data_IF_892253011987
#
_entry.id   IF_892253011987
#
_cell.length_a   1.000
_cell.length_b   1.000
_cell.length_c   1.000
_cell.angle_alpha   90.00
_cell.angle_beta   90.00
_cell.angle_gamma   90.00
#
_symmetry.space_group_name_H-M   'P 1'
#
loop_
_entity.id
_entity.type
_entity.pdbx_description
1 polymer ?
#
# COMPACT_ATOMS: atom_id res chain seq x y z
N UNK A 1 -83.63 -3.68 5.14
CA UNK A 1 -84.53 -4.87 4.55
C UNK A 1 -83.81 -6.03 3.98
N UNK A 2 -83.66 -7.13 4.69
CA UNK A 2 -83.87 -7.83 6.59
C UNK A 2 -83.29 -8.70 5.93
N UNK A 3 -82.92 -9.50 6.86
CA UNK A 3 -81.66 -10.51 7.26
C UNK A 3 -82.53 -11.88 6.85
N UNK A 4 -81.76 -13.18 6.09
CA UNK A 4 -82.15 -14.01 6.47
C UNK A 4 -81.26 -14.80 7.06
N UNK A 5 -81.74 -15.98 8.18
CA UNK A 5 -81.17 -16.20 8.73
C UNK A 5 -81.73 -17.98 9.21
N UNK A 6 -80.55 -18.95 9.61
CA UNK A 6 -80.60 -20.58 9.96
C UNK A 6 -81.16 -21.32 8.98
N UNK A 7 -80.82 -22.69 9.21
CA UNK A 7 -80.58 -23.30 10.31
C UNK A 7 -79.88 -24.76 9.79
N UNK A 8 -79.29 -25.84 10.69
CA UNK A 8 -78.20 -26.86 10.43
C UNK A 8 -78.66 -28.15 10.03
N UNK A 9 -77.65 -29.12 9.31
CA UNK A 9 -77.89 -30.03 9.06
C UNK A 9 -76.83 -30.41 9.30
N UNK A 10 -76.63 -31.61 10.54
CA UNK A 10 -75.86 -33.00 10.62
C UNK A 10 -75.59 -33.75 9.09
N UNK A 11 -75.08 -33.88 8.92
CA UNK A 11 -75.16 -35.49 8.70
C UNK A 11 -73.46 -35.87 8.46
N UNK A 12 -73.37 -37.57 9.28
CA UNK A 12 -71.99 -38.37 9.26
C UNK A 12 -71.94 -38.85 7.81
N UNK A 13 -70.61 -38.82 7.11
CA UNK A 13 -70.01 -40.15 6.85
C UNK A 13 -69.13 -39.56 6.07
N UNK A 14 -68.33 -41.08 6.04
CA UNK A 14 -67.15 -41.48 4.91
C UNK A 14 -65.93 -40.92 5.30
N UNK A 15 -65.31 -41.42 6.22
CA UNK A 15 -63.15 -41.51 6.12
C UNK A 15 -62.60 -41.69 5.02
N UNK A 16 -62.36 -40.74 4.80
CA UNK A 16 -61.33 -40.48 4.00
C UNK A 16 -59.86 -40.39 4.01
N UNK A 17 -59.79 -41.33 4.80
CA UNK A 17 -57.89 -41.54 5.13
C UNK A 17 -57.12 -40.59 4.33
N UNK A 18 -56.40 -39.50 4.17
CA UNK A 18 -56.07 -38.54 3.43
C UNK A 18 -54.40 -39.11 4.51
N UNK A 19 -53.58 -39.65 3.31
CA UNK A 19 -52.21 -39.78 3.42
C UNK A 19 -51.84 -38.86 3.68
N UNK A 20 -51.45 -38.30 4.61
CA UNK A 20 -50.29 -37.70 5.18
C UNK A 20 -48.76 -38.01 4.91
N UNK A 21 -48.94 -37.76 3.22
CA UNK A 21 -47.20 -37.33 2.72
C UNK A 21 -46.44 -36.07 3.30
N UNK A 22 -46.32 -36.95 4.86
CA UNK A 22 -45.04 -36.15 5.76
C UNK A 22 -44.14 -35.62 4.29
N UNK A 23 -44.17 -35.07 3.64
CA UNK A 23 -43.04 -34.27 2.79
C UNK A 23 -42.03 -34.08 3.68
N UNK A 24 -40.71 -34.51 4.05
CA UNK A 24 -40.07 -34.50 4.36
C UNK A 24 -38.98 -33.27 3.83
N UNK A 25 -39.90 -31.96 4.19
CA UNK A 25 -39.20 -30.60 3.68
C UNK A 25 -37.68 -30.73 4.36
N UNK A 26 -36.82 -30.92 3.87
CA UNK A 26 -35.17 -31.32 4.60
C UNK A 26 -35.06 -29.97 4.59
N UNK A 27 -35.03 -29.41 5.92
CA UNK A 27 -34.87 -27.88 6.70
C UNK A 27 -33.66 -27.79 5.94
N UNK A 28 -32.50 -28.57 5.40
CA UNK A 28 -31.25 -27.94 4.88
C UNK A 28 -31.27 -27.27 3.72
N UNK A 29 -32.60 -27.32 2.85
CA UNK A 29 -33.14 -26.58 1.55
C UNK A 29 -33.47 -24.89 1.75
N UNK A 30 -34.15 -24.55 2.91
CA UNK A 30 -34.36 -23.36 3.24
C UNK A 30 -33.31 -22.34 3.53
N UNK A 31 -32.61 -22.99 4.52
CA UNK A 31 -31.15 -22.09 4.90
C UNK A 31 -30.45 -21.55 3.88
N UNK A 32 -30.37 -22.63 2.54
CA UNK A 32 -28.85 -22.22 1.73
C UNK A 32 -29.62 -21.63 0.59
N UNK A 33 -30.60 -20.97 0.70
CA UNK A 33 -31.50 -20.14 -0.30
C UNK A 33 -31.49 -18.76 -0.25
N UNK A 34 -31.42 -18.14 1.11
CA UNK A 34 -31.32 -17.26 2.02
C UNK A 34 -29.77 -17.25 2.17
N UNK A 35 -29.12 -17.56 1.92
CA UNK A 35 -27.39 -17.44 2.08
C UNK A 35 -27.11 -16.66 0.84
N UNK A 36 -27.78 -17.83 -0.51
CA UNK A 36 -27.55 -17.17 -2.19
C UNK A 36 -28.09 -16.19 -2.08
N UNK A 37 -29.16 -16.01 -1.59
CA UNK A 37 -29.87 -14.57 -2.17
C UNK A 37 -28.94 -12.98 -1.16
N UNK A 38 -28.21 -13.41 0.28
CA UNK A 38 -27.59 -12.03 0.51
C UNK A 38 -25.83 -12.17 -0.27
N UNK A 39 -25.60 -13.33 -0.95
CA UNK A 39 -24.11 -12.83 -1.32
C UNK A 39 -24.39 -12.56 -2.89
N UNK A 40 -25.33 -13.33 -3.55
CA UNK A 40 -25.95 -12.03 -4.74
C UNK A 40 -26.22 -10.76 -4.31
N UNK A 41 -27.40 -10.27 -3.05
CA UNK A 41 -27.00 -8.56 -3.14
C UNK A 41 -25.92 -7.98 -2.77
N UNK A 42 -25.26 -9.03 -2.16
CA UNK A 42 -23.53 -8.01 -1.61
C UNK A 42 -22.94 -7.73 -3.19
N UNK A 43 -23.11 -8.79 -3.85
CA UNK A 43 -22.13 -8.73 -4.47
C UNK A 43 -22.62 -7.82 -5.91
N UNK A 44 -23.94 -7.62 -5.85
CA UNK A 44 -24.26 -6.52 -6.92
C UNK A 44 -24.27 -5.44 -6.35
N UNK A 45 -24.90 -4.98 -5.01
CA UNK A 45 -24.17 -4.07 -4.20
C UNK A 45 -22.46 -3.48 -4.17
N UNK A 46 -21.56 -4.60 -4.29
CA UNK A 46 -20.31 -4.27 -4.63
C UNK A 46 -19.68 -3.59 -5.84
N UNK A 47 -20.71 -4.10 -6.76
CA UNK A 47 -20.28 -3.92 -8.30
C UNK A 47 -21.15 -2.60 -8.63
N UNK A 48 -21.98 -2.20 -8.07
CA UNK A 48 -22.40 -0.83 -7.84
C UNK A 48 -21.59 0.34 -7.43
N UNK A 49 -21.09 -0.01 -6.06
CA UNK A 49 -20.10 0.95 -5.45
C UNK A 49 -19.01 0.74 -6.45
N UNK A 50 -18.51 -0.43 -7.02
CA UNK A 50 -17.08 -0.24 -7.70
C UNK A 50 -17.74 0.46 -8.70
N UNK A 51 -18.94 0.30 -10.06
CA UNK A 51 -19.19 1.53 -11.11
C UNK A 51 -19.22 2.82 -10.54
N UNK A 52 -19.90 2.68 -9.24
CA UNK A 52 -20.26 4.51 -9.17
C UNK A 52 -18.91 5.05 -8.44
N UNK A 53 -17.77 4.47 -8.14
CA UNK A 53 -16.81 4.83 -7.13
C UNK A 53 -15.64 4.83 -8.88
N UNK A 54 -15.49 4.00 -9.77
CA UNK A 54 -14.44 4.41 -10.79
C UNK A 54 -15.08 4.88 -11.79
N UNK A 55 -16.25 5.10 -11.93
CA UNK A 55 -16.88 6.06 -13.07
C UNK A 55 -16.65 7.04 -13.37
N UNK A 56 -16.50 8.10 -12.23
CA UNK A 56 -15.99 9.76 -12.12
C UNK A 56 -14.75 9.76 -12.48
N UNK A 57 -13.76 8.63 -11.75
CA UNK A 57 -12.21 8.82 -11.86
C UNK A 57 -12.19 7.91 -13.52
N UNK A 58 -12.86 7.67 -13.91
CA UNK A 58 -12.71 6.86 -15.53
C UNK A 58 -12.77 8.29 -16.22
N UNK A 59 -14.08 8.66 -16.17
CA UNK A 59 -14.71 10.55 -16.63
C UNK A 59 -13.33 11.32 -16.63
N UNK A 60 -12.70 11.23 -15.35
CA UNK A 60 -11.76 12.41 -14.96
C UNK A 60 -11.04 11.96 -16.29
N UNK A 61 -10.24 10.61 -15.99
CA UNK A 61 -9.15 10.41 -16.49
C UNK A 61 -9.32 10.23 -18.12
N UNK A 62 -10.29 10.42 -18.86
CA UNK A 62 -10.27 10.38 -20.41
C UNK A 62 -10.85 11.30 -20.62
N UNK A 63 -11.20 12.88 -20.15
CA UNK A 63 -11.60 14.39 -20.23
C UNK A 63 -10.41 15.02 -21.14
N UNK A 64 -10.75 14.71 -22.67
CA UNK A 64 -10.13 15.27 -23.44
C UNK A 64 -10.12 16.91 -22.99
N UNK A 65 -10.45 17.69 -22.31
CA UNK A 65 -10.31 19.16 -21.81
C UNK A 65 -8.82 19.25 -20.73
N UNK A 66 -8.73 18.47 -20.17
CA UNK A 66 -7.40 18.55 -19.36
C UNK A 66 -6.37 18.38 -20.10
N UNK A 67 -5.25 19.56 -20.28
CA UNK A 67 -4.03 19.89 -20.59
C UNK A 67 -3.30 19.16 -20.82
N UNK A 68 -2.33 17.91 -22.09
CA UNK A 68 -1.82 17.39 -22.27
C UNK A 68 -0.48 17.56 -20.83
N UNK A 69 -0.06 16.72 -20.45
CA UNK A 69 1.33 16.70 -19.72
C UNK A 69 2.18 16.80 -21.13
N UNK A 70 3.57 17.67 -20.56
CA UNK A 70 4.21 18.00 -21.41
C UNK A 70 4.28 19.13 -22.22
N UNK A 71 3.27 19.80 -22.65
CA UNK A 71 3.05 20.95 -23.02
C UNK A 71 4.37 22.32 -22.17
N UNK A 72 4.95 22.75 -23.00
CA UNK A 72 5.93 23.76 -21.62
C UNK A 72 5.09 24.65 -21.49
N UNK A 73 4.41 24.79 -20.41
CA UNK A 73 3.53 26.03 -19.64
C UNK A 73 4.91 27.35 -19.55
N UNK A 74 4.82 27.94 -20.17
CA UNK A 74 5.35 29.08 -19.93
C UNK A 74 4.75 29.48 -18.62
N UNK A 75 5.40 29.26 -17.14
CA UNK A 75 5.43 29.58 -16.20
C UNK A 75 5.06 31.35 -15.57
N UNK A 76 6.61 31.76 -16.35
CA UNK A 76 6.61 33.15 -15.58
C UNK A 76 7.64 33.76 -16.49
N UNK A 77 7.69 34.90 -16.73
CA UNK A 77 8.67 35.51 -17.86
C UNK A 77 8.94 37.15 -16.83
N UNK A 78 10.65 37.30 -17.41
CA UNK A 78 10.64 38.98 -16.74
C UNK A 78 11.24 38.76 -19.00
N UNK A 79 10.21 39.92 -19.41
CA UNK A 79 11.18 40.58 -19.93
C UNK A 79 11.91 41.46 -20.38
N UNK A 80 13.13 41.57 -21.41
CA UNK A 80 14.08 42.00 -21.90
C UNK A 80 14.33 43.65 -21.39
N UNK A 81 14.92 43.89 -20.83
CA UNK A 81 15.00 45.39 -20.78
C UNK A 81 15.79 46.15 -21.90
N UNK A 82 15.55 47.70 -22.49
CA UNK A 82 15.95 47.98 -23.14
C UNK A 82 17.56 47.67 -24.11
N UNK A 83 18.30 47.92 -23.44
CA UNK A 83 19.78 47.76 -23.77
C UNK A 83 20.18 46.64 -22.73
N UNK A 84 21.40 46.45 -23.24
CA UNK A 84 22.68 45.61 -21.90
C UNK A 84 22.00 44.46 -20.71
N UNK A 85 21.96 43.26 -21.33
CA UNK A 85 21.22 42.06 -20.38
C UNK A 85 21.51 40.65 -20.72
N UNK A 86 21.43 39.99 -19.78
CA UNK A 86 21.98 38.27 -19.90
C UNK A 86 20.07 37.84 -20.07
N UNK A 87 20.40 36.85 -21.20
CA UNK A 87 18.99 36.27 -21.35
C UNK A 87 19.15 35.32 -21.14
N UNK A 88 18.25 34.00 -20.23
CA UNK A 88 18.21 32.86 -20.03
C UNK A 88 16.78 32.28 -20.53
N UNK A 89 16.85 30.43 -20.42
CA UNK A 89 15.50 29.63 -20.37
C UNK A 89 15.77 28.91 -18.72
N UNK A 90 15.07 28.87 -17.97
CA UNK A 90 14.79 28.86 -16.60
C UNK A 90 13.83 27.66 -16.72
N UNK A 91 14.02 26.37 -16.51
CA UNK A 91 13.37 25.07 -17.12
C UNK A 91 13.84 23.53 -15.38
N UNK A 92 12.47 23.77 -15.00
CA UNK A 92 12.34 22.55 -13.95
C UNK A 92 12.18 21.22 -14.35
N UNK A 93 13.13 20.83 -14.51
CA UNK A 93 13.41 19.61 -15.46
C UNK A 93 12.51 17.79 -14.34
N UNK A 94 13.02 17.89 -13.40
CA UNK A 94 12.65 16.95 -12.09
C UNK A 94 12.27 17.61 -10.99
N UNK A 95 11.09 17.21 -10.53
CA UNK A 95 11.06 17.35 -8.85
C UNK A 95 10.79 16.17 -7.98
N UNK A 96 11.88 16.38 -6.88
CA UNK A 96 11.67 14.76 -6.15
C UNK A 96 11.74 14.79 -4.90
N UNK A 97 9.86 15.21 -4.55
CA UNK A 97 9.41 15.29 -3.02
C UNK A 97 9.78 14.52 -2.23
N UNK A 98 10.73 13.86 -2.33
CA UNK A 98 11.51 12.46 -1.38
C UNK A 98 12.20 13.21 -0.62
N UNK A 99 13.01 13.90 -1.56
CA UNK A 99 14.56 14.46 -1.39
C UNK A 99 14.54 15.78 -1.11
N UNK A 100 13.07 16.31 -1.23
CA UNK A 100 12.23 17.54 -0.66
C UNK A 100 13.62 18.33 -1.93
N UNK A 101 13.78 17.85 -3.33
CA UNK A 101 14.79 18.72 -4.40
C UNK A 101 14.42 18.22 -5.65
N UNK A 102 14.00 19.85 -6.28
CA UNK A 102 13.40 19.81 -7.36
C UNK A 102 15.24 20.44 -8.37
N UNK A 103 15.43 20.06 -9.37
CA UNK A 103 16.57 20.05 -10.33
C UNK A 103 15.68 21.35 -11.56
N UNK A 104 16.26 22.22 -10.89
CA UNK A 104 16.77 23.55 -12.11
C UNK A 104 17.39 23.60 -13.13
N UNK A 105 17.27 23.50 -14.29
CA UNK A 105 18.31 23.69 -15.49
C UNK A 105 17.92 25.21 -15.98
N UNK A 106 19.22 25.74 -16.42
CA UNK A 106 19.65 27.24 -16.94
C UNK A 106 20.12 26.74 -17.52
N UNK A 107 19.56 27.32 -19.26
CA UNK A 107 19.70 26.97 -20.41
C UNK A 107 19.94 28.63 -21.36
N UNK A 108 20.27 28.23 -22.38
CA UNK A 108 20.19 29.51 -23.33
C UNK A 108 20.76 30.95 -23.21
N UNK A 109 21.98 30.80 -22.02
CA UNK A 109 21.90 32.07 -21.35
C UNK A 109 22.89 32.57 -22.54
N UNK A 110 22.87 34.04 -23.05
CA UNK A 110 23.27 34.39 -23.84
C UNK A 110 23.18 36.59 -23.53
N UNK A 111 24.19 36.64 -23.49
CA UNK A 111 24.38 38.04 -23.31
C UNK A 111 24.17 38.76 -24.25
N UNK A 112 23.77 40.07 -24.00
CA UNK A 112 22.92 41.29 -24.70
C UNK A 112 23.44 42.67 -24.77
N UNK A 113 24.41 43.80 -25.33
CA UNK A 113 24.71 44.64 -25.90
C UNK A 113 26.12 44.95 -25.08
N UNK A 114 26.43 45.51 -24.21
CA UNK A 114 27.90 45.41 -23.51
C UNK A 114 28.07 44.51 -23.31
N UNK A 115 27.54 43.56 -22.39
CA UNK A 115 27.78 42.14 -21.92
C UNK A 115 28.34 40.91 -23.43
N UNK A 116 28.28 41.53 -24.40
CA UNK A 116 28.54 40.41 -24.92
C UNK A 116 29.50 40.56 -25.93
N UNK A 117 31.03 39.97 -26.26
CA UNK A 117 31.77 40.11 -26.67
C UNK A 117 32.29 40.83 -28.08
N UNK A 118 31.13 40.84 -28.55
CA UNK A 118 30.51 41.84 -30.01
C UNK A 118 28.86 42.09 -30.15
N UNK A 119 28.61 42.57 -31.41
CA UNK A 119 26.88 42.83 -31.33
C UNK A 119 26.90 41.14 -32.09
N UNK A 120 25.24 40.98 -31.07
CA UNK A 120 24.86 39.34 -31.58
C UNK A 120 25.77 37.80 -31.28
N UNK A 121 26.90 38.13 -30.39
CA UNK A 121 27.87 37.22 -30.03
C UNK A 121 27.10 36.53 -29.11
N UNK A 122 27.60 35.10 -28.88
CA UNK A 122 26.56 34.09 -27.83
C UNK A 122 27.91 34.15 -26.41
N UNK A 123 28.73 34.87 -26.91
CA UNK A 123 30.12 35.02 -25.77
C UNK A 123 29.48 36.07 -24.94
N UNK A 124 30.48 35.60 -23.83
CA UNK A 124 30.68 36.89 -22.39
C UNK A 124 31.76 37.52 -22.87
N UNK A 125 31.74 39.29 -22.59
CA UNK A 125 33.04 39.92 -22.51
C UNK A 125 33.84 39.72 -21.36
N UNK A 126 33.23 39.70 -20.59
CA UNK A 126 33.78 39.39 -19.07
C UNK A 126 33.39 38.97 -18.43
N UNK A 127 33.95 37.94 -17.38
CA UNK A 127 33.84 37.05 -16.97
C UNK A 127 32.78 37.61 -15.54
N UNK A 128 31.73 36.30 -15.77
CA UNK A 128 29.72 36.77 -14.89
C UNK A 128 30.45 35.88 -13.90
N UNK A 129 29.59 36.04 -12.75
CA UNK A 129 29.16 34.95 -11.64
C UNK A 129 27.30 35.45 -11.61
N UNK A 130 27.32 34.32 -12.12
CA UNK A 130 25.13 33.90 -11.87
C UNK A 130 25.17 33.30 -10.43
N UNK A 131 24.29 33.98 -9.51
CA UNK A 131 23.96 33.18 -8.10
C UNK A 131 22.31 32.82 -8.61
N UNK A 132 22.21 31.60 -7.87
CA UNK A 132 20.97 30.50 -7.95
C UNK A 132 20.64 30.39 -6.58
N UNK A 133 19.81 30.55 -6.09
CA UNK A 133 19.37 30.14 -4.65
C UNK A 133 20.62 29.78 -3.85
N UNK A 134 21.74 30.80 -3.99
CA UNK A 134 22.97 31.10 -2.98
C UNK A 134 23.89 30.16 -3.68
N UNK A 135 23.58 29.41 -4.99
CA UNK A 135 24.40 28.63 -5.68
C UNK A 135 25.37 29.47 -6.78
N UNK A 136 27.07 29.44 -6.89
CA UNK A 136 27.73 30.39 -7.47
C UNK A 136 28.39 29.39 -8.79
N UNK A 137 28.15 29.87 -9.65
CA UNK A 137 28.10 30.13 -11.16
C UNK A 137 29.05 30.76 -11.96
N UNK A 138 30.42 30.22 -12.27
CA UNK A 138 31.57 31.02 -13.00
C UNK A 138 31.18 30.86 -14.35
N UNK A 139 30.51 32.12 -15.49
CA UNK A 139 30.24 31.72 -16.39
C UNK A 139 31.54 32.85 -17.03
N UNK A 140 32.70 31.57 -17.36
CA UNK A 140 34.09 32.21 -18.16
C UNK A 140 34.09 33.07 -19.65
N UNK A 141 34.40 34.52 -19.55
CA UNK A 141 34.50 35.14 -20.94
C UNK A 141 35.08 34.25 -21.92
N UNK A 142 34.69 34.23 -23.24
CA UNK A 142 35.65 33.82 -24.31
C UNK A 142 35.11 32.35 -24.60
N UNK A 143 34.35 31.93 -23.82
CA UNK A 143 33.57 30.18 -23.62
C UNK A 143 32.07 30.34 -24.47
N UNK A 144 31.66 29.63 -25.00
CA UNK A 144 30.09 29.10 -25.16
C UNK A 144 29.67 28.75 -23.81
N UNK A 145 28.58 28.98 -23.16
CA UNK A 145 28.02 29.07 -21.86
C UNK A 145 27.54 28.12 -21.72
N UNK A 146 27.52 26.74 -21.25
CA UNK A 146 26.92 25.74 -21.15
C UNK A 146 25.65 25.77 -20.04
N UNK A 147 25.12 24.80 -20.28
CA UNK A 147 23.80 24.19 -19.19
C UNK A 147 24.01 24.14 -18.45
N UNK A 148 23.35 24.81 -16.75
CA UNK A 148 23.61 25.00 -15.63
C UNK A 148 22.56 23.80 -14.84
N UNK A 149 23.20 23.02 -14.08
CA UNK A 149 21.79 22.76 -13.60
C UNK A 149 22.06 22.96 -11.77
N UNK A 150 20.96 23.29 -11.33
CA UNK A 150 20.93 23.82 -9.43
C UNK A 150 19.62 22.67 -9.30
N UNK A 151 20.54 22.56 -7.55
CA UNK A 151 19.34 21.69 -6.34
C UNK A 151 18.46 23.06 -5.89
N UNK A 152 16.99 22.97 -6.19
CA UNK A 152 16.41 23.97 -5.23
C UNK A 152 15.57 23.09 -4.33
N UNK A 153 15.76 23.66 -2.78
CA UNK A 153 15.45 22.60 -2.20
C UNK A 153 13.89 23.22 -1.68
N UNK A 154 12.77 22.35 -1.27
CA UNK A 154 11.10 22.68 -0.89
C UNK A 154 11.58 23.41 0.31
N UNK A 155 10.24 24.34 0.51
CA UNK A 155 10.40 24.83 1.88
C UNK A 155 9.23 24.49 2.17
N UNK A 156 8.46 23.69 2.16
CA UNK A 156 7.65 22.92 2.36
C UNK A 156 7.51 21.58 3.16
N UNK A 157 7.55 21.11 4.21
CA UNK A 157 7.77 19.45 4.86
C UNK A 157 6.22 19.53 4.43
N UNK A 158 6.30 18.19 3.49
CA UNK A 158 5.12 17.61 3.74
C UNK A 158 4.28 16.67 2.25
N UNK A 159 5.19 15.69 2.44
CA UNK A 159 4.52 14.77 1.44
C UNK A 159 3.11 14.28 2.29
N UNK A 160 2.32 14.69 3.36
CA UNK A 160 1.43 14.25 4.45
C UNK A 160 0.37 14.30 3.02
N UNK A 161 -0.31 15.32 2.35
CA UNK A 161 -1.88 15.05 1.94
C UNK A 161 -1.55 14.88 0.53
N UNK A 162 -0.94 13.84 0.35
CA UNK A 162 -0.43 13.30 -1.02
C UNK A 162 -2.36 12.29 -1.50
N UNK A 163 -2.75 12.41 -2.42
CA UNK A 163 -2.21 13.25 -3.82
C UNK A 163 -2.26 14.40 -3.83
N UNK A 164 -2.55 14.82 -3.44
CA UNK A 164 -3.41 16.67 -2.68
C UNK A 164 -2.67 17.54 -2.23
N UNK A 165 -1.45 17.10 -2.11
CA UNK A 165 -0.04 17.85 -1.57
C UNK A 165 0.12 18.82 -2.78
N UNK A 166 0.50 19.91 -1.82
CA UNK A 166 1.14 21.48 -2.75
C UNK A 166 2.52 21.90 -2.49
N UNK A 167 3.47 21.55 -3.08
CA UNK A 167 4.81 22.24 -2.51
C UNK A 167 5.52 23.20 -2.82
N UNK A 168 5.91 24.30 -2.03
CA UNK A 168 6.54 25.75 -2.54
C UNK A 168 8.07 25.36 -2.33
N UNK A 169 8.46 25.99 -3.77
CA UNK A 169 10.23 26.12 -3.55
C UNK A 169 9.89 27.49 -4.06
N UNK A 170 11.37 28.48 -3.41
CA UNK A 170 11.98 29.58 -3.65
C UNK A 170 13.43 29.94 -3.98
N UNK A 171 13.90 30.50 -5.46
CA UNK A 171 14.98 31.14 -5.58
C UNK A 171 15.44 32.04 -5.76
N UNK A 172 16.48 32.87 -5.35
CA UNK A 172 17.18 34.77 -5.69
C UNK A 172 17.66 33.63 -7.11
N UNK A 173 17.40 34.64 -8.34
CA UNK A 173 18.40 34.79 -8.95
C UNK A 173 19.34 36.05 -9.43
N UNK A 174 20.29 36.53 -9.31
CA UNK A 174 21.08 37.63 -10.17
C UNK A 174 22.55 37.28 -10.87
N UNK A 175 22.73 38.39 -11.08
CA UNK A 175 24.27 38.27 -11.73
C UNK A 175 25.08 39.06 -12.01
N UNK A 176 26.42 39.37 -11.93
CA UNK A 176 27.00 39.87 -11.34
C UNK A 176 28.51 39.95 -12.36
N UNK A 177 29.28 40.72 -12.57
CA UNK A 177 30.48 40.98 -12.98
C UNK A 177 31.60 40.84 -12.44
N UNK A 178 32.66 40.15 -12.24
CA UNK A 178 34.03 39.65 -11.31
C UNK A 178 34.55 40.81 -10.92
N UNK A 179 34.57 41.33 -11.76
CA UNK A 179 34.99 42.91 -11.12
C UNK A 179 34.04 43.52 -10.33
N UNK A 180 33.33 43.51 -10.42
CA UNK A 180 31.86 44.75 -9.54
C UNK A 180 31.60 43.59 -8.11
N UNK A 181 31.79 42.64 -7.86
CA UNK A 181 32.08 42.02 -6.67
C UNK A 181 33.37 41.97 -5.98
N UNK A 182 34.22 42.11 -6.63
CA UNK A 182 35.41 42.90 -5.79
C UNK A 182 35.11 44.13 -5.19
N UNK A 183 34.60 44.92 -5.88
CA UNK A 183 34.25 46.50 -5.89
C UNK A 183 33.07 46.12 -4.57
N UNK A 184 32.45 45.42 -4.82
CA UNK A 184 31.20 45.71 -4.00
C UNK A 184 31.65 44.92 -2.97
N UNK A 185 32.87 43.88 -2.82
CA UNK A 185 33.15 43.53 -0.95
C UNK A 185 34.37 44.34 -0.84
N UNK A 186 34.64 45.62 -1.75
CA UNK A 186 35.46 46.52 -0.78
C UNK A 186 34.86 47.31 0.19
N UNK A 187 33.59 47.62 -0.99
CA UNK A 187 32.65 48.90 -0.68
C UNK A 187 31.74 48.17 0.56
N UNK A 188 31.52 47.21 0.71
CA UNK A 188 30.83 46.81 2.35
C UNK A 188 32.04 46.83 3.64
N UNK A 189 32.87 46.23 3.07
CA UNK A 189 34.07 46.26 3.98
C UNK A 189 34.57 47.40 4.55
N UNK A 190 34.84 48.50 3.58
CA UNK A 190 34.74 49.78 3.93
C UNK A 190 33.62 50.64 4.51
N UNK A 191 32.57 49.83 4.68
CA UNK A 191 31.40 50.77 4.91
C UNK A 191 30.96 51.77 3.76
N UNK A 192 31.21 51.55 3.00
CA UNK A 192 30.82 52.95 1.51
C UNK A 192 29.80 52.51 0.32
N UNK A 193 29.55 53.08 -0.12
CA UNK A 193 28.27 53.41 -1.70
C UNK A 193 29.13 52.42 -2.47
N UNK A 194 28.46 51.71 -3.16
CA UNK A 194 28.92 51.86 -4.84
C UNK A 194 28.87 52.73 -5.43
N UNK A 195 29.39 53.42 -6.73
CA UNK A 195 28.68 54.68 -7.32
C UNK A 195 28.08 54.12 -8.59
N UNK A 196 27.92 52.96 -8.64
CA UNK A 196 27.38 52.37 -9.94
C UNK A 196 26.21 50.65 -9.41
N UNK A 197 25.45 50.67 -9.82
CA UNK A 197 25.13 49.13 -9.99
C UNK A 197 25.50 48.47 -10.40
N UNK A 198 26.12 46.75 -9.37
CA UNK A 198 27.10 46.18 -10.18
C UNK A 198 26.13 44.49 -10.25
N UNK A 199 24.66 44.90 -10.13
CA UNK A 199 24.10 43.71 -10.56
C UNK A 199 23.59 43.65 -12.05
N UNK A 200 23.75 42.50 -12.82
CA UNK A 200 23.84 42.51 -14.46
C UNK A 200 22.30 42.95 -14.39
N UNK A 201 21.47 43.42 -15.58
CA UNK A 201 20.04 43.43 -15.85
C UNK A 201 19.81 41.74 -16.20
N UNK A 202 18.76 40.85 -16.10
CA UNK A 202 18.16 39.48 -16.42
C UNK A 202 16.87 39.70 -17.36
N UNK A 203 16.85 38.77 -18.69
CA UNK A 203 15.78 39.04 -18.94
C UNK A 203 15.61 36.99 -18.74
N UNK A 204 14.25 36.43 -18.57
CA UNK A 204 14.34 35.21 -18.59
C UNK A 204 12.86 34.43 -18.53
N UNK A 205 13.00 33.40 -18.83
CA UNK A 205 11.31 32.28 -18.77
C UNK A 205 11.70 31.66 -18.39
N UNK A 206 10.56 31.16 -17.56
CA UNK A 206 10.92 29.51 -16.67
C UNK A 206 9.64 28.92 -17.39
N UNK A 207 9.94 27.91 -17.46
CA UNK A 207 9.33 26.74 -17.80
C UNK A 207 9.42 25.26 -17.10
N UNK A 208 8.20 24.64 -17.19
CA UNK A 208 8.23 23.21 -16.70
C UNK A 208 8.31 22.12 -17.33
N UNK A 209 9.65 21.28 -17.06
CA UNK A 209 9.39 20.13 -18.24
C UNK A 209 9.25 18.68 -17.21
N UNK A 210 8.41 19.23 -16.08
CA UNK A 210 7.99 17.89 -15.09
C UNK A 210 6.89 17.37 -15.73
N UNK A 211 6.56 15.98 -16.06
CA UNK A 211 5.44 15.93 -16.94
C UNK A 211 4.09 14.89 -15.44
N UNK A 212 4.53 14.91 -14.03
CA UNK A 212 4.30 14.70 -13.38
C UNK A 212 3.65 15.99 -12.22
N UNK A 213 4.13 16.84 -12.60
CA UNK A 213 3.88 17.90 -11.61
C UNK A 213 3.61 19.15 -12.35
N UNK A 214 1.58 19.79 -12.31
CA UNK A 214 1.91 20.79 -12.64
C UNK A 214 2.29 22.17 -11.71
N UNK A 215 2.56 23.20 -12.62
CA UNK A 215 3.60 24.04 -11.79
C UNK A 215 2.75 25.63 -12.06
N UNK A 216 3.05 26.89 -11.28
CA UNK A 216 2.64 27.97 -10.71
C UNK A 216 3.96 28.61 -10.92
N UNK A 217 4.52 29.74 -11.26
CA UNK A 217 5.44 30.80 -10.44
C UNK A 217 4.44 32.05 -10.77
N UNK A 218 5.48 32.74 -9.75
CA UNK A 218 4.85 34.22 -8.79
C UNK A 218 6.62 35.18 -8.90
N UNK A 219 6.78 36.20 -9.27
CA UNK A 219 7.65 36.89 -9.05
C UNK A 219 7.34 37.49 -7.91
N UNK A 220 7.99 36.90 -6.57
CA UNK A 220 8.12 37.92 -5.70
C UNK A 220 9.04 39.13 -5.12
N UNK A 221 10.29 39.35 -5.70
CA UNK A 221 10.62 40.44 -5.26
C UNK A 221 10.13 41.87 -5.74
N UNK A 222 10.71 42.82 -4.99
CA UNK A 222 9.90 44.14 -5.16
C UNK A 222 10.24 44.70 -6.47
N UNK A 223 9.46 45.80 -6.97
CA UNK A 223 9.96 46.52 -8.32
C UNK A 223 11.19 46.93 -7.95
N UNK A 224 11.65 47.09 -6.75
CA UNK A 224 13.13 48.17 -6.68
C UNK A 224 14.27 47.07 -6.94
N UNK A 225 14.41 45.57 -6.32
CA UNK A 225 14.75 44.84 -7.07
C UNK A 225 14.82 44.19 -8.08
N UNK A 226 14.17 44.30 -8.58
CA UNK A 226 13.30 43.90 -9.97
C UNK A 226 14.52 44.30 -10.48
N UNK A 227 14.35 46.25 -10.51
CA UNK A 227 15.03 46.96 -11.25
C UNK A 227 16.68 47.22 -11.24
N UNK A 228 17.21 46.39 -10.10
CA UNK A 228 18.55 45.91 -9.90
C UNK A 228 18.89 45.00 -10.61
N UNK A 229 17.70 43.97 -11.35
CA UNK A 229 18.37 43.02 -11.90
C UNK A 229 18.40 42.10 -10.85
N UNK A 230 18.10 41.59 -9.67
CA UNK A 230 17.76 40.86 -8.69
C UNK A 230 16.43 40.44 -8.46
N UNK A 231 16.06 38.78 -8.92
CA UNK A 231 14.65 38.50 -8.96
C UNK A 231 14.80 37.42 -7.97
N UNK A 232 13.39 37.59 -7.39
CA UNK A 232 13.01 35.89 -6.11
C UNK A 232 11.46 35.37 -6.79
N UNK A 233 11.86 34.31 -7.19
CA UNK A 233 11.19 33.74 -7.85
C UNK A 233 10.06 32.24 -7.12
N UNK A 234 8.91 32.45 -6.39
CA UNK A 234 8.51 31.33 -5.78
C UNK A 234 7.53 30.30 -6.91
N UNK A 235 8.06 29.24 -7.01
CA UNK A 235 7.73 28.17 -7.43
C UNK A 235 6.51 27.53 -6.58
N UNK A 236 4.97 27.44 -7.11
CA UNK A 236 4.25 26.30 -6.50
C UNK A 236 4.02 25.30 -7.18
N UNK A 237 4.58 24.08 -6.67
CA UNK A 237 4.40 22.57 -7.39
C UNK A 237 3.15 22.05 -7.00
N UNK A 238 1.99 21.30 -7.66
CA UNK A 238 0.81 20.54 -7.67
C UNK A 238 0.94 19.46 -8.63
N UNK A 239 0.50 18.45 -8.18
CA UNK A 239 0.29 16.99 -8.89
C UNK A 239 -0.97 17.60 -10.04
N UNK A 240 -0.27 17.29 -11.34
CA UNK A 240 -1.38 16.81 -12.18
C UNK A 240 -3.22 16.34 -11.88
N UNK A 241 -3.95 17.13 -12.38
CA UNK A 241 -5.18 16.42 -12.17
C UNK A 241 -5.52 15.01 -12.18
N UNK A 242 -4.99 14.19 -13.55
CA UNK A 242 -4.61 13.50 -13.92
C UNK A 242 -4.13 12.19 -13.23
N UNK A 243 -3.12 12.62 -12.60
CA UNK A 243 -2.26 11.97 -11.89
C UNK A 243 -3.04 11.60 -10.38
N UNK A 244 -3.46 12.55 -9.47
CA UNK A 244 -4.16 12.75 -8.39
C UNK A 244 -5.24 11.55 -9.18
N UNK A 245 -5.97 11.97 -10.09
CA UNK A 245 -7.89 10.56 -10.66
C UNK A 245 -6.77 9.54 -10.70
N UNK A 246 -5.98 8.85 -10.84
CA UNK A 246 -5.02 7.42 -10.85
C UNK A 246 -4.69 7.05 -9.86
N UNK A 247 -4.18 8.16 -8.41
CA UNK A 247 -3.86 7.73 -7.64
C UNK A 247 -4.98 7.56 -6.73
N UNK A 248 -6.29 8.12 -6.42
CA UNK A 248 -7.39 8.09 -5.93
C UNK A 248 -8.36 6.61 -6.67
N UNK A 249 -8.27 6.04 -8.30
CA UNK A 249 -8.29 4.85 -8.47
C UNK A 249 -7.51 4.02 -7.74
N UNK A 250 -6.34 4.12 -7.50
CA UNK A 250 -6.24 2.77 -7.12
C UNK A 250 -6.08 2.88 -5.57
N UNK A 251 -6.33 3.63 -4.84
CA UNK A 251 -6.45 3.68 -3.48
C UNK A 251 -7.93 3.35 -3.26
N UNK A 252 -8.89 3.41 -3.99
CA UNK A 252 -10.35 3.49 -3.95
C UNK A 252 -10.62 1.50 -4.56
N UNK A 253 -10.02 1.26 -5.96
CA UNK A 253 -9.63 -0.21 -5.47
C UNK A 253 -9.37 -0.68 -4.37
N UNK A 254 -8.13 -0.41 -3.67
CA UNK A 254 -7.32 -1.03 -3.23
C UNK A 254 -8.50 -1.06 -1.82
N UNK A 255 -9.11 -0.56 -1.36
CA UNK A 255 -9.91 -0.17 -0.20
C UNK A 255 -11.43 -1.49 -0.04
N UNK A 256 -11.71 -0.85 -1.83
CA UNK A 256 -12.99 -2.00 -2.03
C UNK A 256 -12.93 -2.88 -2.00
N UNK A 257 -11.63 -2.87 -2.87
CA UNK A 257 -10.80 -4.94 -2.83
C UNK A 257 -10.94 -5.91 -1.95
N UNK A 258 -10.29 -5.07 -1.08
CA UNK A 258 -10.29 -5.61 0.60
C UNK A 258 -11.09 -5.90 1.44
N UNK A 259 -12.55 -4.98 0.84
CA UNK A 259 -13.67 -4.92 1.39
C UNK A 259 -14.56 -5.73 1.08
N UNK A 260 -14.33 -6.10 -0.01
CA UNK A 260 -15.07 -7.46 -0.94
C UNK A 260 -14.33 -8.66 -0.38
N UNK A 261 -13.01 -9.05 -0.20
CA UNK A 261 -12.43 -10.20 0.08
C UNK A 261 -12.66 -10.19 1.62
N UNK A 262 -13.32 -9.15 2.71
CA UNK A 262 -13.19 -9.10 4.05
C UNK A 262 -14.87 -9.88 3.98
N UNK A 263 -15.79 -9.36 3.32
CA UNK A 263 -17.03 -9.70 3.30
C UNK A 263 -17.02 -11.26 2.66
N UNK A 264 -16.41 -11.63 1.48
CA UNK A 264 -16.16 -12.87 0.76
C UNK A 264 -15.79 -14.03 2.16
N UNK A 265 -14.93 -13.39 3.10
CA UNK A 265 -14.29 -14.30 3.78
C UNK A 265 -15.20 -14.56 4.93
N UNK A 266 -16.18 -13.89 5.57
CA UNK A 266 -17.19 -13.72 6.10
C UNK A 266 -18.54 -14.50 5.86
N UNK A 267 -18.45 -14.35 4.43
CA UNK A 267 -19.71 -15.38 4.31
C UNK A 267 -18.94 -16.85 3.81
N UNK A 268 -17.49 -17.27 3.71
CA UNK A 268 -16.96 -18.51 4.17
C UNK A 268 -17.37 -19.14 4.88
N UNK A 269 -17.34 -18.23 5.65
CA UNK A 269 -16.82 -18.66 7.65
C UNK A 269 -18.33 -19.04 8.08
N UNK A 270 -19.84 -18.27 7.19
CA UNK A 270 -21.27 -18.40 7.84
C UNK A 270 -21.74 -19.73 7.26
N UNK A 271 -21.37 -19.28 5.95
CA UNK A 271 -21.69 -20.77 5.57
C UNK A 271 -21.63 -21.80 5.20
N UNK A 272 -20.35 -22.15 5.93
CA UNK A 272 -19.27 -23.52 6.04
C UNK A 272 -19.31 -24.07 5.21
N UNK A 273 -18.58 -23.44 3.90
CA UNK A 273 -18.31 -24.06 2.84
C UNK A 273 -16.80 -24.75 3.19
N UNK A 274 -16.49 -25.58 3.11
CA UNK A 274 -15.68 -26.72 3.66
C UNK A 274 -14.34 -26.38 2.19
N UNK A 275 -15.70 -26.99 1.20
CA UNK A 275 -14.36 -27.24 0.26
C UNK A 275 -13.83 -26.18 -0.86
N UNK A 276 -14.29 -25.23 -0.36
CA UNK A 276 -13.79 -23.88 -1.23
C UNK A 276 -12.72 -23.42 -0.53
N UNK A 277 -12.40 -23.44 1.23
CA UNK A 277 -11.31 -22.90 2.23
C UNK A 277 -9.97 -22.63 1.08
N UNK A 278 -9.45 -23.75 0.74
CA UNK A 278 -8.10 -23.79 0.21
C UNK A 278 -7.91 -22.58 -1.38
N UNK A 279 -9.00 -22.58 -2.18
CA UNK A 279 -9.16 -21.23 -3.12
C UNK A 279 -9.42 -19.49 -2.28
N UNK A 280 -10.05 -20.13 -1.33
CA UNK A 280 -9.91 -18.31 -0.76
C UNK A 280 -8.65 -18.56 0.22
N UNK A 281 -8.35 -18.99 0.78
CA UNK A 281 -6.93 -18.86 0.99
C UNK A 281 -5.75 -18.05 0.20
N UNK A 282 -5.34 -19.32 -0.85
CA UNK A 282 -5.05 -18.33 -2.02
C UNK A 282 -4.96 -17.31 -2.10
N UNK A 283 -6.63 -16.92 -2.43
CA UNK A 283 -6.82 -15.22 -3.37
C UNK A 283 -6.28 -14.50 -2.09
N UNK A 284 -6.79 -14.85 -0.62
CA UNK A 284 -6.21 -14.07 0.15
C UNK A 284 -4.69 -13.99 0.68
N UNK A 285 -3.85 -14.82 0.28
CA UNK A 285 -2.63 -14.48 0.58
C UNK A 285 -2.24 -13.73 -0.79
N UNK A 286 -2.40 -13.88 -1.97
CA UNK A 286 -1.89 -13.50 -3.20
C UNK A 286 -2.51 -12.16 -3.16
N UNK A 287 -3.78 -11.49 -2.47
CA UNK A 287 -4.29 -9.97 -2.35
C UNK A 287 -3.31 -9.44 -0.87
N UNK A 288 -3.17 -9.91 -0.18
CA UNK A 288 -1.56 -9.70 0.97
C UNK A 288 -0.27 -9.43 0.10
N UNK A 289 -0.02 -9.76 -0.90
CA UNK A 289 1.08 -9.58 -1.59
C UNK A 289 1.40 -8.81 -2.48
N UNK A 290 0.41 -8.45 -2.79
CA UNK A 290 -0.17 -7.54 -4.11
C UNK A 290 -0.38 -6.27 -3.70
N UNK A 291 -0.77 -6.13 -2.26
CA UNK A 291 -1.61 -4.88 -1.96
C UNK A 291 -0.15 -3.96 -1.71
N UNK A 292 1.29 -4.23 -1.57
CA UNK A 292 2.28 -3.55 -1.75
C UNK A 292 2.87 -2.96 -2.56
N UNK A 293 2.29 -3.96 -3.87
CA UNK A 293 2.93 -4.05 -5.34
C UNK A 293 2.04 -2.45 -5.87
N UNK A 294 0.67 -2.62 -5.12
CA UNK A 294 -0.05 -1.86 -5.79
C UNK A 294 -0.07 -0.56 -5.12
N UNK A 295 0.26 -0.17 -3.75
CA UNK A 295 0.64 0.85 -3.14
C UNK A 295 2.14 1.29 -3.80
N UNK A 296 2.99 0.65 -4.25
CA UNK A 296 4.06 1.29 -4.61
C UNK A 296 4.16 1.66 -6.33
N UNK A 297 2.78 1.07 -6.91
CA UNK A 297 2.66 1.47 -7.96
C UNK A 297 2.08 2.94 -8.58
N UNK A 298 1.50 3.38 -7.53
CA UNK A 298 0.76 4.53 -7.60
C UNK A 298 1.89 6.03 -8.06
N UNK A 299 1.31 6.50 -8.95
CA UNK A 299 2.36 7.68 -9.65
C UNK A 299 3.06 8.98 -8.72
N UNK A 300 4.40 9.21 -8.78
CA UNK A 300 4.93 10.00 -7.79
C UNK A 300 4.70 9.42 -6.42
N UNK A 301 4.39 8.05 -5.76
CA UNK A 301 5.08 8.20 -4.49
C UNK A 301 5.77 7.62 -4.19
N UNK A 302 7.11 8.30 -3.21
CA UNK A 302 8.07 7.25 -3.12
C UNK A 302 8.07 5.67 -2.58
N UNK A 303 8.88 4.75 -3.31
CA UNK A 303 8.64 3.26 -2.96
C UNK A 303 8.91 3.22 -1.68
N UNK A 304 9.48 4.47 -1.00
CA UNK A 304 10.16 4.34 0.71
C UNK A 304 9.26 5.08 1.57
N UNK A 305 8.57 5.87 0.73
CA UNK A 305 7.85 6.76 2.29
C UNK A 305 6.34 5.76 2.63
N UNK A 306 6.59 5.55 3.32
CA UNK A 306 5.17 5.13 4.62
C UNK A 306 5.11 6.11 5.26
N UNK A 307 3.61 7.23 5.70
CA UNK A 307 3.24 7.85 6.53
C UNK A 307 2.55 8.70 5.91
N UNK A 308 2.27 8.55 4.77
CA UNK A 308 1.24 10.06 3.94
C UNK A 308 0.07 9.96 4.78
N UNK A 309 -0.90 10.78 4.46
CA UNK A 309 -2.41 10.32 5.65
C UNK A 309 -3.09 9.56 4.87
N UNK A 310 -3.05 9.02 3.69
CA UNK A 310 -3.50 8.22 2.74
C UNK A 310 -3.39 6.68 3.87
N UNK A 311 -2.15 6.16 4.01
CA UNK A 311 -1.78 5.14 4.26
C UNK A 311 -2.40 4.92 5.99
N UNK A 312 -2.75 5.47 6.72
CA UNK A 312 -3.66 5.17 8.28
C UNK A 312 -4.76 5.17 7.24
N UNK A 313 -5.33 5.81 6.13
CA UNK A 313 -6.48 5.79 6.24
C UNK A 313 -7.09 5.00 5.16
N UNK A 314 -6.46 4.00 4.31
CA UNK A 314 -6.80 3.40 3.46
C UNK A 314 -5.65 1.60 3.30
N UNK A 315 -4.35 2.54 3.31
CA UNK A 315 -3.21 1.08 3.12
C UNK A 315 -3.34 0.40 4.38
N UNK A 316 -2.83 0.93 5.26
CA UNK A 316 -2.53 0.11 6.60
C UNK A 316 -4.26 -0.70 6.92
N UNK A 317 -5.53 -0.15 6.98
CA UNK A 317 -6.38 -0.87 7.11
C UNK A 317 -6.73 -1.79 6.10
N UNK A 318 -6.44 -1.62 4.77
CA UNK A 318 -6.68 -2.82 3.57
C UNK A 318 -5.77 -3.73 4.26
N UNK A 319 -4.64 -3.86 4.54
CA UNK A 319 -3.50 -4.74 4.87
C UNK A 319 -4.49 -5.40 6.26
N UNK A 320 -4.39 -4.93 7.18
CA UNK A 320 -5.13 -5.34 8.23
C UNK A 320 -6.25 -6.27 8.11
N UNK A 321 -7.54 -5.68 7.22
CA UNK A 321 -8.37 -6.76 6.90
C UNK A 321 -8.26 -8.06 6.24
N UNK A 322 -7.30 -7.90 5.68
CA UNK A 322 -6.80 -8.94 4.66
C UNK A 322 -5.82 -10.06 5.30
N UNK A 323 -5.19 -9.10 6.56
CA UNK A 323 -4.40 -9.88 7.39
C UNK A 323 -5.41 -11.10 8.51
N UNK A 324 -6.46 -10.36 8.80
CA UNK A 324 -7.47 -10.85 9.83
C UNK A 324 -8.24 -11.95 9.04
N UNK A 325 -8.75 -11.28 7.73
CA UNK A 325 -9.76 -12.29 7.07
C UNK A 325 -8.50 -13.75 5.97
N UNK A 326 -7.63 -13.66 6.25
CA UNK A 326 -6.24 -14.60 5.17
C UNK A 326 -6.41 -15.45 6.84
N UNK A 327 -5.78 -15.30 8.02
CA UNK A 327 -5.36 -15.92 9.53
C UNK A 327 -7.12 -16.33 10.04
N UNK A 328 -8.36 -15.56 9.61
CA UNK A 328 -9.33 -16.58 10.23
C UNK A 328 -10.03 -17.35 9.18
N UNK A 329 -9.43 -17.39 7.67
CA UNK A 329 -9.76 -18.76 7.07
C UNK A 329 -8.98 -19.46 6.95
N UNK A 330 -7.18 -19.60 7.32
CA UNK A 330 -6.69 -20.77 8.14
C UNK A 330 -7.32 -20.95 8.81
N UNK A 331 -7.60 -21.07 10.18
CA UNK A 331 -7.85 -21.35 11.18
C UNK A 331 -9.22 -22.04 11.16
N UNK A 332 -10.12 -21.64 10.16
CA UNK A 332 -11.57 -22.32 10.23
C UNK A 332 -11.21 -23.66 9.46
N UNK A 333 -10.00 -23.41 8.19
CA UNK A 333 -9.37 -24.23 7.71
C UNK A 333 -8.89 -25.76 8.44
N UNK A 334 -7.88 -25.19 9.56
CA UNK A 334 -7.45 -26.30 10.22
C UNK A 334 -8.56 -26.74 11.13
N UNK A 335 -9.53 -25.51 11.64
CA UNK A 335 -10.38 -26.82 12.43
C UNK A 335 -11.53 -27.48 12.63
N UNK A 336 -11.59 -27.42 10.74
CA UNK A 336 -12.38 -28.48 10.32
C UNK A 336 -11.45 -29.14 9.64
N UNK A 337 -10.45 -29.46 9.16
CA UNK A 337 -9.32 -31.01 9.16
C UNK A 337 -9.39 -31.63 10.45
N UNK A 338 -9.51 -30.60 11.77
CA UNK A 338 -9.74 -31.70 13.10
C UNK A 338 -10.73 -32.03 13.12
N UNK A 339 -11.66 -31.61 13.28
CA UNK A 339 -13.27 -32.27 13.06
C UNK A 339 -13.36 -33.26 12.11
N UNK A 340 -12.74 -33.16 11.07
CA UNK A 340 -13.11 -34.44 9.81
C UNK A 340 -12.09 -35.51 10.29
N UNK A 341 -10.90 -35.03 10.74
CA UNK A 341 -9.59 -36.03 11.51
C UNK A 341 -10.62 -37.13 12.42
N UNK A 342 -11.37 -36.36 13.99
CA UNK A 342 -11.68 -36.54 14.61
C UNK A 342 -13.27 -37.58 14.56
N UNK A 343 -13.99 -37.31 13.09
CA UNK A 343 -14.90 -37.92 13.01
C UNK A 343 -14.49 -39.35 12.53
N UNK A 344 -13.41 -39.22 11.27
CA UNK A 344 -13.02 -40.43 11.04
C UNK A 344 -12.64 -41.38 11.87
N UNK A 345 -11.49 -40.52 12.35
CA UNK A 345 -11.34 -42.25 13.92
C UNK A 345 -12.55 -42.30 14.92
N UNK A 346 -13.54 -41.24 14.94
CA UNK A 346 -14.56 -42.09 15.48
C UNK A 346 -15.49 -42.82 15.24
N UNK A 347 -15.93 -43.16 13.32
CA UNK A 347 -16.28 -43.57 12.65
C UNK A 347 -15.33 -45.21 13.00
N UNK A 348 -14.08 -45.12 12.26
CA UNK A 348 -12.51 -46.80 12.40
C UNK A 348 -13.19 -46.92 13.96
N UNK A 349 -13.60 -46.50 14.82
CA UNK A 349 -13.45 -47.52 16.42
C UNK A 349 -14.83 -47.78 16.48
N UNK A 350 -15.84 -47.34 15.75
CA UNK A 350 -17.53 -47.78 15.60
C UNK A 350 -17.03 -48.89 15.12
N UNK A 351 -16.61 -48.49 13.68
CA UNK A 351 -16.25 -50.00 12.67
C UNK A 351 -15.55 -51.43 13.76
N UNK A 352 -14.71 -50.95 14.09
CA UNK A 352 -13.67 -51.99 15.42
C UNK A 352 -15.03 -52.63 16.26
N UNK A 353 -15.57 -51.86 16.58
CA UNK A 353 -16.66 -52.63 17.74
C UNK A 353 -17.59 -52.75 17.18
N UNK A 354 -17.88 -52.75 16.21
CA UNK A 354 -18.97 -53.47 15.61
C UNK A 354 -18.54 -55.10 14.82
N UNK A 355 -17.33 -55.04 14.59
CA UNK A 355 -16.59 -56.05 13.68
C UNK A 355 -15.92 -57.07 14.89
N UNK A 356 -15.93 -56.80 15.88
CA UNK A 356 -15.70 -57.27 17.59
C UNK A 356 -17.15 -57.82 18.22
N UNK A 357 -18.21 -57.65 17.67
CA UNK A 357 -19.36 -57.77 18.25
C UNK A 357 -19.85 -58.71 17.53
N UNK A 358 -19.74 -58.79 16.33
CA UNK A 358 -19.70 -59.90 15.43
C UNK A 358 -19.00 -61.11 15.14
N UNK A 359 -17.59 -60.84 15.73
CA UNK A 359 -16.94 -61.58 15.69
C UNK A 359 -17.26 -62.68 17.22
N UNK A 360 -17.49 -61.85 18.17
CA UNK A 360 -18.06 -62.43 19.08
C UNK A 360 -19.23 -63.49 19.29
N UNK A 361 -20.26 -62.74 18.29
CA UNK A 361 -21.64 -63.36 18.09
C UNK A 361 -21.45 -64.69 17.68
N UNK A 362 -20.77 -64.46 16.39
CA UNK A 362 -20.60 -65.64 15.97
C UNK A 362 -19.47 -66.82 16.36
N UNK A 363 -19.17 -66.72 17.35
CA UNK A 363 -18.50 -67.97 18.49
C UNK A 363 -19.29 -68.25 18.88
N UNK A 364 -20.57 -67.52 19.99
CA UNK A 364 -21.54 -67.88 20.33
C UNK A 364 -22.14 -69.20 19.77
N UNK A 365 -22.89 -68.20 18.88
CA UNK A 365 -23.96 -69.29 17.79
C UNK A 365 -22.91 -70.75 17.45
N UNK A 366 -21.29 -70.74 17.17
CA UNK A 366 -20.80 -72.03 16.99
C UNK A 366 -20.63 -72.33 18.33
N UNK A 367 -20.51 -72.09 19.29
CA UNK A 367 -20.62 -72.69 20.83
C UNK A 367 -21.99 -73.47 21.12
N UNK A 368 -23.40 -72.86 20.40
CA UNK A 368 -24.26 -73.07 20.92
C UNK A 368 -24.74 -74.19 19.83
N UNK A 369 -24.56 -74.30 18.90
CA UNK A 369 -24.38 -75.59 17.22
C UNK A 369 -23.71 -76.73 17.72
N UNK A 370 -22.13 -76.80 18.79
CA UNK A 370 -21.82 -77.51 18.97
C UNK A 370 -22.24 -78.57 20.12
N UNK A 371 -22.83 -77.32 21.02
CA UNK A 371 -23.91 -78.20 21.83
C UNK A 371 -25.16 -78.62 21.85
N UNK A 372 -25.62 -78.46 20.54
CA UNK A 372 -26.98 -79.07 20.10
C UNK A 372 -27.12 -80.18 19.26
N UNK A 373 -25.69 -81.06 19.46
CA UNK A 373 -25.28 -82.03 18.86
C UNK A 373 -26.29 -83.24 18.42
N UNK A 374 -26.59 -84.20 17.26
CA UNK A 374 -27.45 -84.40 16.63
C UNK A 374 -27.99 -85.18 17.95
N UNK A 375 -29.32 -85.33 18.08
CA UNK A 375 -29.75 -86.93 18.61
C UNK A 375 -28.99 -87.99 19.08
N UNK A 376 -28.53 -87.69 20.56
CA UNK A 376 -28.84 -89.36 21.30
C UNK A 376 -29.66 -89.16 22.12
N UNK A 377 -30.52 -90.04 21.60
CA UNK A 377 -31.78 -90.76 22.59
C UNK A 377 -31.14 -91.69 23.26
N UNK A 378 -31.35 -91.87 24.55
CA UNK A 378 -30.43 -92.39 25.71
C UNK A 378 -30.77 -92.26 27.02
N UNK A 379 -31.57 -92.93 27.47
CA UNK A 379 -32.36 -93.06 28.77
C UNK A 379 -31.19 -93.06 29.93
N UNK A 380 -31.31 -92.51 31.03
CA UNK A 380 -30.71 -92.82 32.60
C UNK A 380 -29.96 -92.74 33.18
N UNK A 381 -29.82 -92.07 34.38
CA UNK A 381 -28.64 -92.24 35.04
C UNK A 381 -27.51 -91.84 34.94
N UNK A 382 -27.15 -90.72 35.60
CA UNK A 382 -26.22 -90.84 36.81
C UNK A 382 -25.50 -89.34 37.08
N UNK A 383 -25.92 -89.24 38.45
CA UNK A 383 -24.71 -88.04 39.88
C UNK A 383 -24.47 -86.90 39.35
N UNK A 384 -24.69 -85.93 40.80
CA UNK A 384 -24.26 -84.92 41.04
C UNK A 384 -23.05 -85.18 40.93
N UNK A 385 -22.11 -84.31 40.83
CA UNK A 385 -20.57 -83.87 40.92
C UNK A 385 -20.66 -82.63 40.29
N UNK A 386 -19.66 -81.88 41.35
CA UNK A 386 -19.09 -80.55 41.88
C UNK A 386 -19.21 -79.98 40.08
N UNK A 387 -20.03 -78.73 40.14
CA UNK A 387 -19.40 -77.22 39.47
C UNK A 387 -18.88 -76.92 40.28
N UNK A 388 -17.32 -76.97 39.11
CA UNK A 388 -15.97 -76.06 39.62
C UNK A 388 -16.33 -74.29 40.01
N UNK A 389 -16.07 -73.88 40.53
CA UNK A 389 -15.92 -72.53 40.84
C UNK A 389 -15.52 -71.57 39.15
N UNK A 390 -16.33 -70.48 39.76
CA UNK A 390 -16.09 -69.60 38.46
C UNK A 390 -14.65 -68.54 39.28
N UNK A 391 -14.03 -68.95 38.62
CA UNK A 391 -12.62 -68.06 38.81
C UNK A 391 -12.66 -66.84 38.48
N UNK A 392 -12.74 -65.86 39.25
CA UNK A 392 -13.23 -64.63 38.79
C UNK A 392 -11.88 -63.64 37.68
N UNK A 393 -11.92 -64.43 36.90
CA UNK A 393 -10.88 -63.49 36.05
C UNK A 393 -10.75 -62.51 35.87
N UNK A 394 -9.97 -61.66 35.78
CA UNK A 394 -9.88 -60.02 36.10
C UNK A 394 -9.63 -59.51 34.27
N UNK A 395 -10.86 -59.37 34.09
CA UNK A 395 -10.83 -58.86 33.00
C UNK A 395 -10.63 -57.12 33.00
N UNK A 396 -10.44 -57.22 33.83
CA UNK A 396 -9.93 -55.15 34.02
C UNK A 396 -9.19 -55.07 33.73
N UNK A 397 -9.21 -53.86 32.70
CA UNK A 397 -8.15 -53.25 31.82
C UNK A 397 -6.93 -54.22 30.87
N UNK A 398 -7.16 -54.37 29.67
CA UNK A 398 -6.28 -54.37 28.68
C UNK A 398 -6.58 -54.52 27.36
N UNK A 399 -7.46 -53.32 26.89
CA UNK A 399 -7.66 -53.44 25.45
C UNK A 399 -6.53 -52.24 25.12
N UNK A 400 -5.24 -53.00 24.37
CA UNK A 400 -4.54 -52.17 23.86
C UNK A 400 -5.03 -50.79 23.21
N UNK A 401 -4.82 -50.00 23.58
CA UNK A 401 -5.34 -48.59 22.91
C UNK A 401 -4.25 -48.98 21.50
N UNK A 402 -4.73 -48.70 20.45
CA UNK A 402 -4.36 -48.20 19.23
C UNK A 402 -2.93 -47.23 19.59
N UNK A 403 -1.43 -47.52 18.81
CA UNK A 403 -0.65 -47.01 19.50
C UNK A 403 -1.26 -45.11 18.61
N UNK A 404 -0.11 -44.21 19.42
CA UNK A 404 -0.58 -42.93 18.79
C UNK A 404 -0.01 -43.02 17.59
N UNK A 405 -0.48 -42.66 16.42
CA UNK A 405 -0.02 -42.91 15.24
C UNK A 405 0.77 -41.16 15.66
N UNK A 406 2.13 -41.70 15.71
CA UNK A 406 3.03 -40.19 15.55
C UNK A 406 2.86 -39.55 14.55
N UNK A 407 2.72 -38.06 14.64
CA UNK A 407 2.93 -37.31 13.90
C UNK A 407 4.76 -37.65 13.75
N UNK A 408 4.56 -37.89 12.18
CA UNK A 408 5.87 -38.07 11.92
C UNK A 408 6.71 -36.73 11.53
N UNK A 409 7.00 -35.81 12.88
CA UNK A 409 8.06 -34.96 12.29
C UNK A 409 9.48 -35.38 12.30
N UNK A 410 9.70 -34.88 10.71
CA UNK A 410 10.85 -35.47 10.24
C UNK A 410 12.37 -34.73 10.97
N UNK A 411 12.54 -35.42 12.03
CA UNK A 411 13.60 -35.14 13.21
C UNK A 411 14.62 -33.93 12.20
N UNK A 412 14.58 -32.63 12.00
CA UNK A 412 15.38 -32.11 12.21
C UNK A 412 16.80 -32.11 12.73
N UNK A 413 18.16 -32.59 11.99
CA UNK A 413 19.03 -32.26 12.77
C UNK A 413 19.68 -31.32 13.30
N UNK A 414 19.60 -31.59 14.72
CA UNK A 414 20.72 -30.06 14.77
C UNK A 414 22.07 -30.48 14.92
N UNK A 415 22.66 -29.73 14.41
CA UNK A 415 24.30 -29.53 13.93
C UNK A 415 24.68 -29.11 15.53
N UNK A 416 25.40 -30.03 16.44
CA UNK A 416 25.90 -29.31 17.54
C UNK A 416 27.89 -29.70 17.49
N UNK A 417 28.57 -28.25 17.46
CA UNK A 417 30.25 -28.52 17.92
C UNK A 417 30.83 -29.56 16.89
N UNK A 418 31.37 -27.88 16.30
CA UNK A 418 32.79 -27.46 16.40
C UNK A 418 33.86 -28.84 15.46
N UNK A 419 34.44 -28.56 14.38
CA UNK A 419 35.72 -27.49 14.47
C UNK A 419 36.34 -26.40 13.33
N UNK A 420 36.88 -25.93 14.03
CA UNK A 420 37.89 -24.76 13.23
C UNK A 420 38.69 -25.04 11.82
N UNK A 421 38.33 -24.34 11.09
CA UNK A 421 39.65 -24.08 10.31
C UNK A 421 39.44 -22.72 8.87
N UNK A 422 40.32 -21.80 9.08
CA UNK A 422 40.56 -20.29 8.65
C UNK A 422 40.15 -21.13 6.57
N UNK A 423 40.04 -19.47 6.21
CA UNK A 423 40.67 -19.19 5.03
C UNK A 423 39.96 -18.24 3.64
N UNK A 424 40.09 -17.76 3.38
CA UNK A 424 39.76 -16.97 2.22
C UNK A 424 37.98 -16.54 1.38
N UNK A 425 38.34 -14.78 1.23
CA UNK A 425 37.91 -14.25 0.50
C UNK A 425 36.11 -14.15 0.59
N UNK A 426 35.48 -12.94 0.60
CA UNK A 426 36.42 -11.23 -0.01
C UNK A 426 35.23 -10.97 -0.56
N UNK A 427 35.35 -9.08 -0.15
CA UNK A 427 34.54 -7.72 -0.95
C UNK A 427 33.21 -7.63 -0.59
N UNK A 428 32.49 -6.52 -0.17
CA UNK A 428 33.19 -5.21 0.45
C UNK A 428 31.83 -4.80 1.39
N UNK A 429 32.37 -4.53 2.52
CA UNK A 429 31.83 -3.64 3.51
C UNK A 429 32.95 -2.22 3.27
N UNK A 430 32.32 -1.23 2.45
CA UNK A 430 33.04 0.32 3.05
C UNK A 430 32.94 0.62 4.07
N UNK A 431 34.41 0.26 5.13
CA UNK A 431 34.15 1.38 6.09
C UNK A 431 34.79 2.55 5.41
N UNK A 432 33.69 3.55 6.45
CA UNK A 432 34.08 4.67 6.12
C UNK A 432 35.27 5.03 7.36
N UNK A 433 36.55 5.92 6.95
CA UNK A 433 37.41 6.47 7.33
C UNK A 433 36.75 8.33 7.87
N UNK A 434 37.03 7.88 9.36
CA UNK A 434 37.15 9.12 9.75
C UNK A 434 38.71 9.75 9.45
N UNK A 435 38.39 10.69 8.15
CA UNK A 435 39.43 11.72 8.38
C UNK A 435 39.00 12.98 8.80
N UNK A 436 40.12 14.18 9.23
CA UNK A 436 39.92 15.06 10.63
C UNK A 436 38.71 15.95 10.17
N UNK A 437 38.37 16.65 10.97
CA UNK A 437 37.36 17.75 11.34
C UNK A 437 37.78 18.88 10.15
N UNK A 438 37.08 19.74 9.67
CA UNK A 438 36.93 20.74 9.12
C UNK A 438 36.10 21.93 10.27
N UNK A 439 37.64 22.52 10.77
CA UNK A 439 37.11 23.82 11.87
C UNK A 439 36.28 24.56 10.42
N UNK A 440 34.95 24.77 10.54
CA UNK A 440 33.75 26.04 10.66
C UNK A 440 33.04 26.42 11.73
N UNK A 441 33.61 27.08 12.31
CA UNK A 441 33.08 28.07 13.53
C UNK A 441 32.02 29.34 12.45
N UNK A 442 31.00 29.08 12.46
CA UNK A 442 29.91 29.78 11.82
C UNK A 442 28.53 30.02 12.28
N UNK A 443 28.25 30.70 13.26
CA UNK A 443 26.89 30.46 13.88
C UNK A 443 26.31 31.66 12.94
N UNK A 444 25.38 31.33 12.17
CA UNK A 444 24.46 32.56 11.76
C UNK A 444 23.25 32.42 12.86
N UNK A 445 23.17 32.94 13.51
CA UNK A 445 21.85 33.25 14.23
C UNK A 445 20.94 33.96 13.63
N UNK A 446 19.82 33.74 13.57
CA UNK A 446 18.70 34.35 12.60
C UNK A 446 18.44 35.76 13.64
N UNK A 447 18.37 36.76 12.98
CA UNK A 447 18.24 38.00 13.55
C UNK A 447 16.48 38.37 13.83
N UNK A 448 16.15 38.10 14.73
CA UNK A 448 14.47 38.44 15.58
C UNK A 448 14.32 40.20 15.57
N UNK A 449 13.37 40.12 15.02
CA UNK A 449 12.72 41.64 14.58
C UNK A 449 12.83 42.27 15.62
N UNK A 450 13.63 43.38 15.99
CA UNK A 450 13.31 44.63 16.50
C UNK A 450 12.43 45.54 16.27
N UNK A 451 12.08 45.97 17.35
CA UNK A 451 11.62 47.48 17.70
C UNK A 451 10.64 48.44 16.50
N UNK A 452 9.03 48.17 16.63
CA UNK A 452 8.41 48.93 16.52
C UNK A 452 8.88 50.54 17.01
N UNK A 453 9.30 51.44 16.26
CA UNK A 453 9.26 52.97 16.36
C UNK A 453 7.31 53.05 16.87
N UNK A 454 7.49 54.29 17.78
CA UNK A 454 6.10 54.60 17.97
C UNK A 454 7.02 56.06 17.29
N UNK A 455 5.35 56.32 16.61
CA UNK A 455 5.00 57.84 15.94
C UNK A 455 5.09 58.55 17.07
N UNK A 456 6.20 59.76 16.51
CA UNK A 456 6.30 61.10 17.18
C UNK A 456 6.26 62.40 16.44
N UNK A 457 5.41 62.67 16.38
CA UNK A 457 4.86 63.79 15.30
C UNK A 457 3.91 63.56 14.35
#
# INVERSE_FOLDING_TARGET
>A
MAPEVRFPGIDEHAGQATAASTMDRDPTNATTTTAARWASQAMVFLTVVAFVCLGPILIFLFDPALPRPGAPDDLARVDPPADNYLAMTLAVTKSDLIRDVSVLTVSRIHPVGNYAAAPGSPVLRDDMELFINGNRFNLSANTLIRDLQVNLVHESNGLEMYPFDTHSLRFGLYAMAEHDRESLVMAMTANTTLSHNPFVPLAWSLTSKDPNMRMAAQLTSSPALTALGIHEVQITLSRWASTRAVSMAILTVMGLGTLVAFTTTLWYLLARRANQLPKAIAYHAALLFLLPVIRTSQPGIPRASTGTLVDPLVYYPSILLSAISFSSLVVAHLAQRYVEAKRRRNAAVRQLIEDQLRHRNARVFAIMDAASGPGRGGNDQFTRHGLPPLEGDTLGRNVPLPPPVGDTYAAVPRPGGGEAWEGYGGVVEEEYTEGPDPVWRGTAASPRPVGRMESGQ
#
